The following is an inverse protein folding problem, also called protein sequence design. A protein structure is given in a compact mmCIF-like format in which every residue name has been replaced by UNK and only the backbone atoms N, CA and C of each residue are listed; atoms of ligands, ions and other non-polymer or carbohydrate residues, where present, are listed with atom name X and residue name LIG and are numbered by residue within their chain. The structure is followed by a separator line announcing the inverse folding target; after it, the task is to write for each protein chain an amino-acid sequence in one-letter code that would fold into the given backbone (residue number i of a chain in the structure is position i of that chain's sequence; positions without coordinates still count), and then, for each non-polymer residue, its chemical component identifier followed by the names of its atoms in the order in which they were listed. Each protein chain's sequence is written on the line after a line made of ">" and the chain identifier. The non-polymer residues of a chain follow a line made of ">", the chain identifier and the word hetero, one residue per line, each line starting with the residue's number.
data_IF_218157772915
#
_entry.id   IF_218157772915
#
_cell.length_a   1.000
_cell.length_b   1.000
_cell.length_c   1.000
_cell.angle_alpha   90.00
_cell.angle_beta   90.00
_cell.angle_gamma   90.00
#
_symmetry.space_group_name_H-M   'P 1'
#
loop_
_entity.id
_entity.type
_entity.pdbx_description
1 polymer ?
#
# COMPACT_ATOMS: atom_id res chain seq x y z
N UNK A 1 -7.22 -12.19 9.29
CA UNK A 1 -8.57 -11.59 8.85
C UNK A 1 -9.02 -12.53 8.53
N UNK A 2 -10.88 -12.44 8.96
CA UNK A 2 -11.91 -13.40 8.61
C UNK A 2 -12.07 -13.43 7.27
N UNK A 3 -12.46 -15.03 6.69
CA UNK A 3 -12.59 -14.64 5.20
C UNK A 3 -14.23 -13.90 4.75
N UNK A 4 -14.86 -13.52 5.60
CA UNK A 4 -15.96 -12.57 4.41
C UNK A 4 -15.62 -11.48 4.16
N UNK A 5 -14.38 -11.23 5.18
CA UNK A 5 -13.69 -9.30 5.15
C UNK A 5 -12.87 -9.35 3.74
N UNK A 6 -11.70 -10.72 3.61
CA UNK A 6 -11.19 -10.57 2.45
C UNK A 6 -12.08 -11.13 1.07
N UNK A 7 -12.89 -11.53 1.04
CA UNK A 7 -14.04 -11.59 -0.14
C UNK A 7 -13.98 -10.35 -0.51
N UNK A 8 -14.68 -9.77 0.77
CA UNK A 8 -15.81 -8.47 0.24
C UNK A 8 -14.43 -7.32 -0.26
N UNK A 9 -13.41 -7.46 0.62
CA UNK A 9 -12.57 -6.60 -0.04
C UNK A 9 -11.94 -7.03 -1.52
N UNK A 10 -11.65 -8.49 -1.81
CA UNK A 10 -11.65 -8.76 -3.09
C UNK A 10 -12.48 -8.10 -3.94
N UNK A 11 -13.94 -8.22 -3.73
CA UNK A 11 -14.99 -8.18 -4.57
C UNK A 11 -15.43 -6.72 -4.68
N UNK A 12 -14.88 -5.39 -3.59
CA UNK A 12 -14.73 -4.38 -4.17
C UNK A 12 -14.03 -3.49 -5.19
N UNK A 13 -12.60 -4.25 -4.87
CA UNK A 13 -11.88 -4.04 -5.88
C UNK A 13 -11.62 -4.74 -7.38
N UNK A 14 -12.23 -6.15 -7.56
CA UNK A 14 -12.76 -6.44 -8.93
C UNK A 14 -13.98 -5.50 -9.65
N UNK A 15 -14.78 -5.55 -8.75
CA UNK A 15 -16.34 -4.79 -9.20
C UNK A 15 -15.89 -3.03 -9.69
N UNK A 16 -14.87 -2.18 -8.82
CA UNK A 16 -14.26 -1.10 -9.88
C UNK A 16 -12.85 -1.01 -10.77
N UNK A 17 -13.09 -2.06 -11.11
CA UNK A 17 -11.73 -2.50 -12.31
C UNK A 17 -10.20 -2.17 -11.66
N UNK A 18 -10.49 -2.32 -10.38
CA UNK A 18 -9.29 -2.12 -10.07
C UNK A 18 -8.07 -3.37 -9.87
N UNK A 19 -8.29 -4.26 -9.84
CA UNK A 19 -7.30 -5.62 -10.09
C UNK A 19 -8.25 -6.17 -11.06
N UNK A 20 -7.78 -7.43 -11.43
CA UNK A 20 -8.33 -8.13 -12.84
C UNK A 20 -7.52 -9.24 -12.71
N UNK A 21 -8.48 -10.51 -13.02
CA UNK A 21 -7.47 -11.38 -13.04
C UNK A 21 -6.93 -11.86 -13.72
N UNK A 22 -5.40 -12.50 -14.06
CA UNK A 22 -4.06 -13.04 -15.10
C UNK A 22 -3.94 -13.98 -15.29
N UNK A 23 -3.39 -14.53 -16.34
CA UNK A 23 -3.57 -16.03 -17.08
C UNK A 23 -2.73 -16.56 -15.87
N UNK A 24 -1.30 -15.88 -15.16
CA UNK A 24 -0.79 -16.82 -14.05
C UNK A 24 -1.29 -16.05 -12.48
N UNK A 25 -1.83 -14.91 -12.09
CA UNK A 25 -2.31 -14.81 -11.29
C UNK A 25 -3.58 -13.97 -10.95
N UNK A 26 -4.36 -14.83 -9.87
CA UNK A 26 -5.66 -14.81 -9.61
C UNK A 26 -5.39 -13.14 -8.82
N UNK A 27 -6.95 -12.84 -8.92
CA UNK A 27 -6.89 -11.58 -8.08
C UNK A 27 -6.96 -12.02 -6.47
N UNK A 28 -7.33 -12.84 -5.66
CA UNK A 28 -7.50 -13.41 -4.80
C UNK A 28 -6.02 -13.71 -4.65
N UNK A 29 -5.19 -14.18 -5.45
CA UNK A 29 -3.73 -14.73 -4.87
C UNK A 29 -2.80 -13.10 -5.00
N UNK A 30 -3.48 -12.37 -5.76
CA UNK A 30 -3.03 -10.84 -5.87
C UNK A 30 -3.27 -10.22 -4.49
N UNK A 31 -4.52 -10.16 -3.99
CA UNK A 31 -4.79 -9.43 -2.67
C UNK A 31 -4.02 -10.72 -1.39
N UNK A 32 -3.92 -11.87 -1.81
CA UNK A 32 -2.98 -12.73 -0.48
C UNK A 32 -1.26 -12.08 -0.46
N UNK A 33 -1.01 -12.02 -1.60
CA UNK A 33 0.40 -11.70 -1.46
C UNK A 33 0.63 -10.23 -1.18
N UNK A 34 -0.07 -9.04 -1.41
CA UNK A 34 -0.55 -7.83 -0.93
C UNK A 34 -0.40 -7.81 0.74
N UNK A 35 -1.72 -8.64 1.40
CA UNK A 35 -1.91 -8.78 2.99
C UNK A 35 -0.63 -9.32 3.69
N UNK A 36 -0.28 -10.59 2.74
CA UNK A 36 1.17 -11.35 3.67
C UNK A 36 2.24 -10.27 3.44
N UNK A 37 2.29 -9.84 2.69
CA UNK A 37 3.69 -8.63 2.60
C UNK A 37 3.19 -7.84 3.76
N UNK A 38 2.16 -6.75 3.78
CA UNK A 38 1.77 -6.08 4.73
C UNK A 38 2.09 -6.62 6.53
N UNK A 39 0.97 -7.65 6.50
CA UNK A 39 0.67 -8.47 7.82
C UNK A 39 2.08 -9.02 7.90
N UNK A 40 2.65 -9.37 8.04
CA UNK A 40 4.03 -10.26 8.02
C UNK A 40 5.17 -9.32 8.20
N UNK A 41 5.48 -8.27 7.15
CA UNK A 41 6.51 -7.50 7.17
C UNK A 41 7.76 -7.90 6.85
N UNK A 42 7.12 -9.43 5.72
CA UNK A 42 8.65 -10.62 5.40
C UNK A 42 9.42 -10.27 4.49
N UNK A 43 10.58 -10.45 4.60
CA UNK A 43 11.21 -10.32 2.84
C UNK A 43 10.91 -11.20 2.17
N UNK A 44 11.38 -10.60 0.81
CA UNK A 44 10.54 -10.79 -0.23
C UNK A 44 10.89 -12.18 -1.15
N UNK A 45 12.07 -12.46 -0.13
CA UNK A 45 12.67 -14.16 -0.57
C UNK A 45 10.93 -14.86 0.01
N UNK A 46 10.91 -15.20 1.36
CA UNK A 46 10.04 -15.74 1.98
C UNK A 46 8.51 -15.29 1.18
N UNK A 47 8.56 -14.65 0.94
CA UNK A 47 7.08 -14.43 -0.11
C UNK A 47 7.31 -15.21 -1.68
N UNK A 48 8.43 -15.30 -1.95
CA UNK A 48 8.88 -16.03 -3.37
C UNK A 48 8.38 -17.16 -3.09
N UNK A 49 9.02 -18.05 -1.68
CA UNK A 49 8.81 -19.07 -1.43
C UNK A 49 7.23 -19.63 -1.45
N UNK A 50 6.77 -18.75 -0.82
CA UNK A 50 5.33 -19.06 -0.11
C UNK A 50 4.07 -19.36 -1.57
N UNK A 51 4.76 -18.19 -2.40
CA UNK A 51 3.87 -18.12 -3.58
C UNK A 51 4.24 -18.71 -4.77
N UNK A 52 5.25 -19.34 -4.62
CA UNK A 52 6.35 -19.62 -5.88
C UNK A 52 6.35 -18.87 -6.93
N UNK A 53 6.34 -17.82 -6.73
CA UNK A 53 6.30 -16.36 -7.64
C UNK A 53 7.95 -16.30 -7.70
N UNK A 54 8.25 -15.45 -9.06
CA UNK A 54 9.75 -14.59 -8.81
C UNK A 54 9.33 -13.35 -8.09
N UNK A 55 10.52 -12.74 -7.32
CA UNK A 55 10.68 -11.63 -6.63
C UNK A 55 9.75 -10.37 -7.31
N UNK A 56 10.30 -10.55 -8.56
CA UNK A 56 9.62 -9.33 -9.91
C UNK A 56 8.29 -9.47 -9.72
N UNK A 57 7.62 -10.78 -9.83
CA UNK A 57 6.31 -11.21 -9.82
C UNK A 57 5.64 -10.88 -8.39
N UNK A 58 6.07 -10.52 -7.55
CA UNK A 58 5.60 -10.36 -6.03
C UNK A 58 5.75 -9.08 -5.97
N UNK A 59 6.60 -8.42 -6.48
CA UNK A 59 6.74 -7.09 -6.46
C UNK A 59 5.48 -5.72 -7.61
N UNK A 60 5.62 -6.56 -8.44
CA UNK A 60 4.74 -6.44 -9.47
C UNK A 60 3.32 -6.57 -8.84
N UNK A 61 2.63 -7.51 -8.53
CA UNK A 61 1.39 -7.76 -8.00
C UNK A 61 1.41 -6.79 -6.42
N UNK A 62 1.64 -6.77 -5.94
CA UNK A 62 2.06 -5.83 -4.26
C UNK A 62 1.74 -4.57 -4.63
N UNK A 63 2.67 -3.84 -5.85
CA UNK A 63 2.64 -2.92 -6.19
C UNK A 63 1.07 -2.67 -7.05
N UNK A 64 0.92 -3.11 -7.41
CA UNK A 64 -0.87 -3.01 -8.15
C UNK A 64 -1.96 -3.01 -7.59
N UNK A 65 -1.88 -3.93 -6.46
CA UNK A 65 -2.75 -3.92 -5.22
C UNK A 65 -2.46 -2.23 -4.54
N UNK A 66 -1.32 -2.03 -4.31
CA UNK A 66 -0.81 -1.17 -3.28
C UNK A 66 -1.81 0.81 -3.70
N UNK A 67 -1.78 0.46 -5.52
CA UNK A 67 -2.50 1.53 -6.25
C UNK A 67 -3.44 1.42 -6.08
N UNK A 68 -3.97 0.07 -6.45
CA UNK A 68 -5.31 -0.01 -6.51
C UNK A 68 -6.62 0.42 -5.29
N UNK A 69 -5.85 0.17 -4.33
CA UNK A 69 -6.08 0.94 -2.95
C UNK A 69 -6.00 1.90 -2.28
N UNK A 70 -4.79 2.62 -2.93
CA UNK A 70 -4.61 4.00 -3.13
C UNK A 70 -5.55 4.64 -3.67
N UNK A 71 -6.39 4.53 -4.47
CA UNK A 71 -7.52 4.71 -5.67
C UNK A 71 -8.82 5.13 -4.68
N UNK A 72 -9.29 3.50 -3.82
CA UNK A 72 -10.03 3.81 -3.00
C UNK A 72 -10.39 4.63 -2.06
N UNK A 73 -8.78 5.36 -1.36
CA UNK A 73 -8.84 6.30 -0.68
C UNK A 73 -9.73 7.56 -1.38
N UNK A 74 -9.98 7.90 -2.59
CA UNK A 74 -10.63 8.52 -2.73
C UNK A 74 -12.42 8.77 -2.47
N UNK A 75 -12.69 7.62 -2.32
CA UNK A 75 -13.66 6.71 -2.39
C UNK A 75 -14.08 6.54 -0.75
N UNK A 76 -13.58 6.10 0.13
CA UNK A 76 -13.50 6.15 1.55
C UNK A 76 -13.14 6.77 2.42
N UNK A 77 -11.57 7.19 2.25
CA UNK A 77 -11.09 8.08 3.17
C UNK A 77 -11.55 9.85 2.91
N UNK A 78 -12.19 10.55 3.82
CA UNK A 78 -12.50 11.75 3.81
C UNK A 78 -11.35 12.39 4.90
N UNK A 79 -10.25 12.91 3.86
CA UNK A 79 -9.35 14.22 5.17
C UNK A 79 -10.00 15.09 5.72
N UNK A 80 -9.71 15.41 6.62
CA UNK A 80 -9.91 16.66 7.45
C UNK A 80 -9.66 17.78 6.79
N UNK A 81 -10.85 18.71 6.30
CA UNK A 81 -10.34 19.83 5.12
C UNK A 81 -10.02 20.95 6.09
N UNK A 82 -9.37 21.79 6.11
CA UNK A 82 -8.56 22.68 6.64
C UNK A 82 -7.47 22.91 8.21
N UNK A 83 -8.16 23.56 8.64
CA UNK A 83 -6.90 23.67 9.93
C UNK A 83 -6.97 22.86 10.80
N UNK A 84 -8.14 22.31 10.94
CA UNK A 84 -7.83 21.18 11.29
C UNK A 84 -7.08 19.70 11.49
N UNK A 85 -6.38 19.83 10.53
CA UNK A 85 -5.30 18.50 9.67
C UNK A 85 -4.70 18.34 11.15
N UNK A 86 -4.29 19.04 11.96
CA UNK A 86 -3.32 18.76 12.99
C UNK A 86 -3.87 19.71 14.02
N UNK A 87 -3.36 18.30 15.26
CA UNK A 87 -4.32 18.97 16.72
C UNK A 87 -2.86 19.93 17.05
N UNK A 88 -3.45 21.29 17.61
CA UNK A 88 -2.97 22.16 18.29
C UNK A 88 -1.60 21.83 19.00
N UNK A 89 -1.48 20.96 20.08
CA UNK A 89 -0.20 20.76 20.66
C UNK A 89 0.52 19.92 19.21
N UNK A 90 0.30 19.38 18.16
CA UNK A 90 1.22 19.08 16.90
C UNK A 90 1.77 20.24 16.62
N UNK A 91 0.48 21.45 16.34
CA UNK A 91 0.74 22.56 15.02
C UNK A 91 2.02 23.76 16.05
N UNK A 92 1.93 23.38 17.68
CA UNK A 92 2.62 24.36 18.72
C UNK A 92 4.38 23.47 18.76
N UNK A 93 4.51 22.33 18.22
CA UNK A 93 5.74 21.83 18.49
C UNK A 93 6.07 22.07 17.19
N UNK A 94 7.79 22.66 17.42
CA UNK A 94 8.31 22.63 16.24
C UNK A 94 9.18 21.64 15.13
N UNK A 95 9.25 20.39 16.46
CA UNK A 95 9.60 19.00 15.80
C UNK A 95 8.96 18.11 15.62
N UNK A 96 7.72 18.29 15.70
CA UNK A 96 6.91 17.75 14.84
C UNK A 96 5.55 18.06 14.12
N UNK A 97 5.66 19.31 13.77
CA UNK A 97 4.80 20.18 12.45
C UNK A 97 5.37 20.09 11.39
N UNK A 98 6.84 20.21 11.27
CA UNK A 98 7.31 20.40 9.75
C UNK A 98 6.71 18.91 8.76
N UNK A 99 6.19 17.58 9.59
CA UNK A 99 5.77 16.36 8.84
C UNK A 99 4.64 16.84 8.67
N UNK A 100 4.08 17.47 9.07
CA UNK A 100 2.48 17.59 8.68
C UNK A 100 2.46 18.68 7.63
N UNK A 101 3.55 19.49 7.50
CA UNK A 101 3.60 20.81 6.52
C UNK A 101 3.21 20.37 4.88
N UNK A 102 4.37 19.29 5.18
CA UNK A 102 4.79 19.03 3.81
C UNK A 102 3.73 17.98 2.79
N UNK A 103 2.63 17.98 1.68
CA UNK A 103 1.92 17.27 1.20
C UNK A 103 2.92 16.17 0.98
N UNK A 104 2.62 15.03 1.35
CA UNK A 104 2.87 13.25 1.35
C UNK A 104 3.05 13.02 -0.28
N UNK A 105 2.50 13.13 -1.22
CA UNK A 105 2.14 13.14 -2.29
C UNK A 105 2.95 13.25 -3.48
N UNK A 106 3.38 14.71 -3.01
CA UNK A 106 4.23 15.54 -3.81
C UNK A 106 6.08 15.06 -3.38
N UNK A 107 6.12 14.13 -2.72
CA UNK A 107 7.59 13.66 -2.34
C UNK A 107 7.33 12.24 -3.03
N UNK A 108 5.97 11.95 -3.32
CA UNK A 108 5.93 10.47 -3.42
C UNK A 108 6.14 10.28 -5.00
N UNK A 109 5.62 11.06 -5.73
CA UNK A 109 5.12 11.33 -7.57
C UNK A 109 6.54 12.02 -8.20
N UNK A 110 7.09 13.16 -7.36
CA UNK A 110 8.32 14.18 -8.12
C UNK A 110 9.68 13.52 -8.22
N UNK A 111 10.35 12.43 -8.55
CA UNK A 111 11.60 11.99 -9.32
C UNK A 111 12.04 11.50 -8.06
N UNK A 112 12.31 10.42 -8.33
CA UNK A 112 12.83 8.94 -8.46
C UNK A 112 12.81 8.07 -8.80
N UNK A 113 13.40 7.39 -10.33
CA UNK A 113 13.03 5.79 -10.08
C UNK A 113 13.01 5.15 -9.18
N UNK A 114 12.59 4.58 -8.72
CA UNK A 114 12.11 3.87 -7.57
C UNK A 114 11.91 2.16 -7.79
N UNK A 115 13.47 1.97 -8.38
CA UNK A 115 13.87 0.00 -8.38
C UNK A 115 13.43 -0.14 -7.22
N UNK A 116 12.47 -0.90 -7.39
CA UNK A 116 11.83 -1.44 -5.67
C UNK A 116 12.58 -2.54 -4.96
N UNK A 117 13.95 -2.70 -5.92
CA UNK A 117 14.77 -3.97 -5.19
C UNK A 117 15.08 -2.96 -3.82
N UNK A 118 15.20 -1.90 -3.10
CA UNK A 118 15.95 -1.58 -2.30
C UNK A 118 15.27 -1.11 -0.87
N UNK A 119 14.00 -0.35 -1.24
CA UNK A 119 13.64 0.14 -0.42
C UNK A 119 12.10 -0.32 0.74
N UNK A 120 12.35 -1.44 0.46
CA UNK A 120 10.62 -2.29 1.31
C UNK A 120 11.72 -2.57 2.65
N UNK A 121 12.70 -2.55 2.80
CA UNK A 121 13.75 -3.01 3.83
C UNK A 121 13.83 -1.71 4.34
N UNK A 122 13.85 -0.71 3.94
CA UNK A 122 13.91 0.77 4.83
C UNK A 122 13.42 1.25 5.42
N UNK A 123 12.28 1.11 4.33
CA UNK A 123 10.37 1.83 5.23
C UNK A 123 10.07 1.23 6.44
N UNK A 124 10.28 -0.13 7.19
CA UNK A 124 9.94 -1.28 8.02
C UNK A 124 11.25 -1.53 9.10
N UNK A 125 12.55 -0.79 9.28
CA UNK A 125 13.48 -0.87 10.49
C UNK A 125 13.30 0.57 11.17
N UNK A 126 13.20 0.51 12.11
CA UNK A 126 12.92 1.54 13.08
C UNK A 126 14.18 2.79 12.41
#
# INVERSE_FOLDING_TARGET
>A
MHPSMFLKLRDILVERELIRDCHYVTTTEQLAMFLYAMGHGVATDAMCEHFQHSSETISYYVNRVIKAIALLRFTYIVLPSGTDLVHPRIHHDDRFYPYFKLNPLAMWFKGRALTIRTDLTRLFRE
#
